data_IF_493559345486
#
_entry.id   IF_493559345486
#
_cell.length_a   1.000
_cell.length_b   1.000
_cell.length_c   1.000
_cell.angle_alpha   90.00
_cell.angle_beta   90.00
_cell.angle_gamma   90.00
#
_symmetry.space_group_name_H-M   'P 1'
#
loop_
_entity.id
_entity.type
_entity.pdbx_description
1 polymer ?
#
# COMPACT_ATOMS: atom_id res chain seq x y z
N UNK A 1 -65.50 -3.00 -48.07
CA UNK A 1 -64.90 -1.48 -48.32
C UNK A 1 -64.42 -0.60 -46.43
N UNK A 2 -63.71 -1.56 -46.45
CA UNK A 2 -62.14 -0.67 -45.83
C UNK A 2 -62.22 0.63 -45.24
N UNK A 3 -62.00 0.80 -44.43
CA UNK A 3 -60.75 0.35 -43.03
C UNK A 3 -60.94 1.30 -42.00
N UNK A 4 -60.08 0.53 -41.34
CA UNK A 4 -59.66 0.78 -39.85
C UNK A 4 -58.43 2.15 -40.06
N UNK A 5 -58.40 2.71 -38.61
CA UNK A 5 -56.94 3.59 -38.30
C UNK A 5 -57.90 4.35 -36.91
N UNK A 6 -56.87 4.22 -35.66
CA UNK A 6 -55.79 3.92 -35.60
C UNK A 6 -55.34 4.97 -34.60
N UNK A 7 -55.43 4.55 -32.90
CA UNK A 7 -54.90 5.02 -31.58
C UNK A 7 -53.60 5.07 -31.61
N UNK A 8 -52.35 6.46 -31.55
CA UNK A 8 -51.40 6.31 -30.87
C UNK A 8 -51.07 6.46 -29.72
N UNK A 9 -51.16 5.63 -28.43
CA UNK A 9 -51.18 6.30 -27.26
C UNK A 9 -48.92 6.38 -27.16
N UNK A 10 -49.04 7.47 -26.23
CA UNK A 10 -47.80 8.07 -26.42
C UNK A 10 -47.45 7.73 -24.78
N UNK A 11 -46.06 6.58 -25.09
CA UNK A 11 -45.14 5.52 -23.65
C UNK A 11 -44.60 6.64 -23.57
N UNK A 12 -44.39 6.98 -22.12
CA UNK A 12 -43.54 8.01 -21.38
C UNK A 12 -43.01 6.80 -20.72
N UNK A 13 -41.02 7.47 -21.05
CA UNK A 13 -40.56 6.76 -20.48
C UNK A 13 -40.12 6.62 -19.31
N UNK A 14 -39.84 5.42 -18.33
CA UNK A 14 -39.72 5.76 -16.81
C UNK A 14 -38.26 5.43 -16.78
N UNK A 15 -37.19 6.72 -16.34
CA UNK A 15 -36.07 7.44 -15.82
C UNK A 15 -35.58 6.00 -14.58
N UNK A 16 -35.24 4.76 -15.22
CA UNK A 16 -34.42 3.76 -14.16
C UNK A 16 -33.03 4.56 -13.91
N UNK A 17 -33.10 4.93 -12.42
CA UNK A 17 -31.81 4.96 -11.31
C UNK A 17 -31.04 3.80 -11.72
N UNK A 18 -29.88 4.25 -12.64
CA UNK A 18 -29.09 3.19 -12.47
C UNK A 18 -28.16 3.38 -11.40
N UNK A 19 -28.79 3.07 -9.74
CA UNK A 19 -27.55 2.38 -8.93
C UNK A 19 -26.27 2.06 -9.28
N UNK A 20 -25.42 3.22 -9.64
CA UNK A 20 -23.59 2.44 -9.73
C UNK A 20 -23.37 1.84 -8.58
N UNK A 21 -23.57 0.61 -8.23
CA UNK A 21 -22.99 -0.26 -6.98
C UNK A 21 -21.28 -0.07 -7.66
N UNK A 22 -20.54 0.76 -6.62
CA UNK A 22 -19.35 0.19 -6.51
C UNK A 22 -18.39 -0.61 -6.30
N UNK A 23 -17.98 -1.78 -6.59
CA UNK A 23 -17.25 -2.94 -6.73
C UNK A 23 -16.35 -2.25 -5.86
N UNK A 24 -16.57 -2.80 -4.74
CA UNK A 24 -14.96 -2.42 -3.62
C UNK A 24 -14.54 -4.15 -4.14
N UNK A 25 -13.32 -3.46 -5.15
CA UNK A 25 -12.30 -4.45 -4.66
C UNK A 25 -12.05 -4.95 -3.17
N UNK A 26 -12.19 -5.66 -2.96
CA UNK A 26 -12.07 -6.21 -1.53
C UNK A 26 -10.06 -7.11 -1.84
N UNK A 27 -8.93 -6.49 -1.08
CA UNK A 27 -8.20 -7.24 -1.05
C UNK A 27 -8.03 -8.19 -0.54
N UNK A 28 -8.50 -9.47 -1.91
CA UNK A 28 -8.79 -10.90 -1.01
C UNK A 28 -7.13 -11.03 -0.63
N UNK A 29 -6.89 -10.78 0.94
CA UNK A 29 -5.90 -11.69 1.40
C UNK A 29 -6.50 -12.99 1.53
N UNK A 30 -5.80 -13.63 0.38
CA UNK A 30 -5.98 -15.16 0.04
C UNK A 30 -5.39 -15.86 1.47
N UNK A 31 -6.31 -15.58 2.73
CA UNK A 31 -6.04 -16.63 3.44
C UNK A 31 -5.93 -17.89 3.40
N UNK A 32 -4.94 -18.87 3.51
CA UNK A 32 -4.97 -20.33 3.39
C UNK A 32 -5.27 -20.74 4.47
N UNK A 33 -7.00 -21.43 4.52
CA UNK A 33 -7.76 -21.88 5.11
C UNK A 33 -7.28 -23.53 4.71
N UNK A 34 -6.61 -24.28 5.93
CA UNK A 34 -6.43 -25.70 6.14
C UNK A 34 -4.95 -26.01 6.03
N UNK A 35 -3.94 -26.61 6.68
CA UNK A 35 -3.43 -27.93 6.23
C UNK A 35 -1.61 -27.83 6.91
N UNK A 36 -1.05 -26.51 6.58
CA UNK A 36 0.38 -26.71 6.63
C UNK A 36 1.01 -25.24 7.72
N UNK A 37 0.80 -25.21 8.62
CA UNK A 37 0.43 -24.51 9.19
C UNK A 37 2.38 -23.97 9.78
N UNK A 38 3.51 -24.50 9.61
CA UNK A 38 4.82 -24.12 9.86
C UNK A 38 5.37 -23.99 8.27
N UNK A 39 5.00 -24.59 7.11
CA UNK A 39 5.43 -24.08 5.94
C UNK A 39 4.96 -22.82 5.35
N UNK A 40 4.19 -22.35 5.90
CA UNK A 40 3.62 -21.18 5.43
C UNK A 40 3.88 -20.09 6.53
N UNK A 41 4.67 -20.56 7.69
CA UNK A 41 5.23 -19.26 8.76
C UNK A 41 6.55 -19.28 8.18
N UNK A 42 6.87 -19.95 8.00
CA UNK A 42 8.43 -19.89 7.48
C UNK A 42 8.45 -19.35 6.42
N UNK A 43 7.89 -19.35 5.33
CA UNK A 43 7.62 -18.87 3.88
C UNK A 43 7.82 -17.41 4.11
N UNK A 44 6.73 -16.81 4.84
CA UNK A 44 6.13 -15.27 5.26
C UNK A 44 7.45 -14.91 6.25
N UNK A 45 8.00 -15.49 6.70
CA UNK A 45 9.35 -14.67 7.65
C UNK A 45 10.51 -14.56 7.33
N UNK A 46 10.96 -15.69 5.62
CA UNK A 46 11.97 -15.73 4.93
C UNK A 46 12.05 -14.47 3.84
N UNK A 47 12.39 -13.76 3.79
CA UNK A 47 12.71 -12.66 2.71
C UNK A 47 12.70 -12.96 1.21
N UNK A 48 13.42 -14.27 0.77
CA UNK A 48 13.97 -15.18 -0.04
C UNK A 48 12.88 -15.81 -0.72
N UNK A 49 11.68 -16.00 0.07
CA UNK A 49 10.55 -17.26 0.06
C UNK A 49 9.87 -16.41 -1.44
N UNK A 50 10.32 -15.35 -2.11
CA UNK A 50 9.25 -15.00 -3.29
C UNK A 50 7.86 -14.90 -3.32
N UNK A 51 7.72 -14.57 -2.07
CA UNK A 51 6.21 -14.19 -1.52
C UNK A 51 6.21 -12.14 -2.20
N UNK A 52 4.93 -11.85 -2.17
CA UNK A 52 4.75 -10.36 -2.08
C UNK A 52 5.25 -9.82 -0.81
N UNK A 53 5.30 -8.62 -0.72
CA UNK A 53 5.45 -7.49 0.78
C UNK A 53 4.19 -6.74 0.69
N UNK A 54 3.59 -6.83 1.77
CA UNK A 54 2.62 -5.68 1.73
C UNK A 54 2.67 -4.08 1.80
N UNK A 55 3.53 -3.55 2.23
CA UNK A 55 4.45 -2.51 2.67
C UNK A 55 5.66 -2.41 2.59
N UNK A 56 6.42 -1.26 2.31
CA UNK A 56 7.41 -0.81 2.64
C UNK A 56 7.55 0.50 3.26
N UNK A 57 8.34 0.53 4.44
CA UNK A 57 8.54 2.35 4.54
C UNK A 57 10.14 2.77 5.05
N UNK A 58 10.64 3.88 5.16
CA UNK A 58 11.48 4.20 5.50
C UNK A 58 11.06 5.54 7.05
N UNK A 59 11.82 5.65 8.26
CA UNK A 59 11.50 6.97 8.82
C UNK A 59 12.73 7.60 8.75
N UNK A 60 12.32 8.68 9.20
CA UNK A 60 13.24 10.06 9.08
C UNK A 60 14.56 9.67 9.74
N UNK A 61 15.02 8.62 10.90
CA UNK A 61 16.30 8.31 11.19
C UNK A 61 16.77 7.28 10.28
N UNK A 62 16.02 6.90 9.16
CA UNK A 62 17.19 6.28 7.87
C UNK A 62 16.81 4.92 7.92
N UNK A 63 15.82 4.65 9.09
CA UNK A 63 15.36 2.93 8.89
C UNK A 63 14.76 2.63 7.88
N UNK A 64 14.54 1.75 7.71
CA UNK A 64 13.74 1.02 6.70
C UNK A 64 13.24 -0.30 6.93
N UNK A 65 11.96 -0.62 7.10
CA UNK A 65 10.82 -1.49 7.07
C UNK A 65 9.88 -2.22 5.78
N UNK A 66 10.24 -3.38 5.71
CA UNK A 66 8.93 -4.16 5.07
C UNK A 66 8.48 -4.86 5.55
N UNK A 67 7.14 -5.02 5.23
CA UNK A 67 5.76 -5.34 6.11
C UNK A 67 5.46 -6.75 5.07
N UNK A 68 4.89 -8.23 5.99
CA UNK A 68 4.60 -9.01 5.15
C UNK A 68 3.74 -9.48 6.27
N UNK A 69 2.16 -9.61 5.93
CA UNK A 69 1.30 -9.83 6.59
C UNK A 69 1.60 -8.92 8.41
N UNK A 70 1.38 -10.01 9.51
CA UNK A 70 1.66 -10.03 10.80
C UNK A 70 3.26 -9.98 11.29
N UNK A 71 4.30 -9.60 10.11
CA UNK A 71 5.64 -9.44 10.19
C UNK A 71 6.73 -8.75 9.51
N UNK A 72 7.45 -8.24 9.88
CA UNK A 72 8.16 -6.86 9.30
C UNK A 72 9.91 -7.63 9.65
N UNK A 73 10.31 -7.32 8.37
CA UNK A 73 11.83 -7.21 8.30
C UNK A 73 12.32 -5.61 8.70
N UNK A 74 13.64 -5.37 9.17
CA UNK A 74 14.25 -4.21 9.02
C UNK A 74 15.36 -4.39 8.04
N UNK A 75 15.75 -3.57 6.92
CA UNK A 75 16.48 -3.48 5.86
C UNK A 75 17.52 -2.67 6.22
N UNK A 76 17.75 -1.70 7.13
CA UNK A 76 19.09 -0.98 7.19
C UNK A 76 20.13 -1.77 8.10
N UNK A 77 20.03 -2.58 8.52
CA UNK A 77 20.61 -3.38 9.44
C UNK A 77 20.95 -4.77 9.02
N UNK A 78 21.51 -4.93 7.92
CA UNK A 78 21.32 -6.13 7.40
C UNK A 78 22.46 -7.05 7.14
N UNK A 79 23.70 -6.55 8.10
CA UNK A 79 24.82 -6.77 8.88
C UNK A 79 24.91 -7.69 9.81
N UNK A 80 23.04 -7.23 10.83
CA UNK A 80 22.94 -8.00 11.99
C UNK A 80 22.21 -8.97 11.61
N UNK A 81 21.89 -9.14 10.24
CA UNK A 81 20.99 -10.96 9.58
C UNK A 81 19.67 -10.41 9.66
N UNK A 82 18.89 -10.78 8.78
CA UNK A 82 17.81 -10.90 8.19
C UNK A 82 16.37 -11.56 9.47
N UNK A 83 15.82 -11.00 10.33
CA UNK A 83 15.11 -11.54 11.02
C UNK A 83 13.95 -10.63 10.85
N UNK A 84 12.84 -11.36 10.66
CA UNK A 84 11.61 -11.06 10.98
C UNK A 84 10.88 -11.06 12.30
N UNK A 85 10.21 -9.89 12.32
CA UNK A 85 9.44 -9.85 13.82
C UNK A 85 8.17 -9.63 13.65
N UNK A 86 7.26 -10.41 14.80
CA UNK A 86 6.20 -9.77 14.96
C UNK A 86 5.91 -8.47 14.52
N UNK A 87 4.81 -7.67 13.82
CA UNK A 87 4.67 -6.31 14.01
C UNK A 87 4.46 -5.45 15.65
N UNK A 88 3.83 -6.75 16.16
CA UNK A 88 3.43 -6.19 17.88
C UNK A 88 4.36 -5.85 18.67
N UNK A 89 5.70 -6.57 18.12
CA UNK A 89 7.21 -6.41 18.92
C UNK A 89 7.53 -4.94 19.10
N UNK A 90 7.32 -4.11 17.95
CA UNK A 90 7.36 -2.81 17.87
C UNK A 90 6.07 -1.78 17.98
N UNK A 91 5.18 -2.24 17.26
CA UNK A 91 3.93 -1.78 17.28
C UNK A 91 2.73 -2.44 17.78
N UNK A 92 2.27 -2.36 19.22
CA UNK A 92 1.89 -3.03 20.21
C UNK A 92 0.16 -3.23 19.79
N UNK A 93 -0.53 -2.30 19.42
CA UNK A 93 -1.53 -2.26 18.66
C UNK A 93 -1.92 -2.37 17.53
N UNK A 94 -1.36 -2.71 16.96
CA UNK A 94 -1.14 -2.92 15.03
C UNK A 94 -1.57 -4.72 15.36
N UNK A 95 -2.45 -5.05 15.12
CA UNK A 95 -2.96 -6.40 14.84
C UNK A 95 -3.17 -6.55 13.11
N UNK A 96 -2.31 -8.35 12.38
CA UNK A 96 -2.66 -8.21 11.37
C UNK A 96 -1.38 -7.40 10.35
N UNK A 97 -2.23 -7.23 9.14
CA UNK A 97 -1.19 -6.64 8.03
C UNK A 97 -1.91 -5.18 7.89
N UNK A 98 -1.03 -4.37 7.84
CA UNK A 98 -1.52 -2.89 7.41
C UNK A 98 -1.60 -2.92 6.42
N UNK A 99 -2.50 -1.87 5.64
CA UNK A 99 -3.06 -1.42 4.51
C UNK A 99 -2.24 -0.47 3.80
N UNK A 100 -1.23 0.19 4.58
CA UNK A 100 -0.45 1.32 4.53
C UNK A 100 0.69 2.40 5.36
N UNK A 101 2.17 2.17 5.29
CA UNK A 101 2.41 3.00 6.33
C UNK A 101 3.82 3.62 5.58
N UNK A 102 3.58 5.41 6.56
CA UNK A 102 4.47 5.77 6.30
C UNK A 102 5.04 6.77 7.69
N UNK A 103 6.09 7.41 7.34
CA UNK A 103 6.73 8.14 8.51
C UNK A 103 6.87 9.97 8.02
N UNK A 104 6.56 10.57 8.79
CA UNK A 104 6.69 11.90 8.95
C UNK A 104 6.70 12.26 10.67
N UNK A 105 7.79 13.73 10.23
CA UNK A 105 7.77 14.33 11.94
C UNK A 105 7.62 13.43 13.32
N UNK A 106 8.79 12.36 12.64
CA UNK A 106 9.75 11.61 13.56
C UNK A 106 8.32 10.86 14.23
N UNK A 107 7.50 10.21 13.55
CA UNK A 107 6.39 9.48 13.70
C UNK A 107 6.16 8.30 12.63
N UNK A 108 5.52 7.76 13.03
CA UNK A 108 5.38 6.31 12.03
C UNK A 108 3.71 5.84 12.16
N UNK A 109 3.08 6.31 11.29
CA UNK A 109 1.85 5.86 10.81
C UNK A 109 1.74 4.94 10.13
N UNK A 110 0.22 4.30 10.64
CA UNK A 110 -0.28 2.88 10.29
C UNK A 110 -1.72 2.69 10.01
N UNK A 111 -1.92 2.78 8.36
CA UNK A 111 -3.11 2.50 7.97
C UNK A 111 -3.75 1.25 8.07
N UNK A 112 -5.01 0.53 8.64
CA UNK A 112 -5.57 -0.32 8.34
C UNK A 112 -7.05 -0.20 8.50
N UNK A 113 -8.03 -0.18 7.34
CA UNK A 113 -9.02 -0.16 6.86
C UNK A 113 -9.50 1.64 7.06
N UNK A 114 -10.11 1.74 7.78
CA UNK A 114 -10.49 3.28 8.04
C UNK A 114 -9.83 3.39 9.20
N UNK A 115 -8.74 2.92 9.78
CA UNK A 115 -7.82 3.49 11.25
C UNK A 115 -6.79 3.88 10.82
N UNK A 116 -6.22 4.70 11.03
CA UNK A 116 -5.00 5.28 11.79
C UNK A 116 -4.54 5.30 12.93
N UNK A 117 -3.14 4.61 13.14
CA UNK A 117 -2.57 4.48 14.29
C UNK A 117 -1.12 5.11 13.98
N UNK A 118 -1.22 6.16 15.19
CA UNK A 118 0.42 7.12 14.79
C UNK A 118 1.23 6.51 16.04
N UNK A 119 2.55 6.10 15.97
CA UNK A 119 3.68 6.18 16.47
C UNK A 119 5.01 7.16 16.49
N UNK A 120 5.19 7.65 17.70
CA UNK A 120 6.61 8.66 18.07
C UNK A 120 7.97 7.60 17.68
N UNK A 121 8.65 7.96 16.61
CA UNK A 121 9.76 7.61 16.15
C UNK A 121 10.97 7.59 17.42
N UNK A 122 10.80 7.15 18.54
CA UNK A 122 11.85 7.38 19.11
C UNK A 122 12.79 6.21 19.58
N UNK A 123 13.52 6.06 20.62
CA UNK A 123 14.10 4.98 21.17
C UNK A 123 13.15 3.64 21.27
N UNK A 124 12.04 3.83 21.71
CA UNK A 124 11.05 2.87 21.46
C UNK A 124 9.30 3.51 20.67
N UNK A 125 8.92 2.57 19.99
CA UNK A 125 7.80 3.11 19.05
C UNK A 125 6.38 2.84 20.39
N UNK A 126 6.08 4.26 20.66
CA UNK A 126 5.05 4.52 21.74
C UNK A 126 3.57 4.78 20.84
N UNK A 127 2.70 4.78 21.06
CA UNK A 127 1.42 4.83 20.53
C UNK A 127 0.72 6.31 21.14
N UNK A 128 0.72 7.17 20.17
CA UNK A 128 0.00 8.62 20.65
C UNK A 128 -1.32 8.75 20.95
N UNK A 129 -1.67 9.43 22.34
CA UNK A 129 -2.73 9.08 23.09
C UNK A 129 -3.61 9.36 22.24
N UNK A 130 -4.55 9.01 22.48
CA UNK A 130 -6.10 9.38 21.32
C UNK A 130 -6.08 8.49 20.57
N UNK A 131 -5.35 7.39 19.75
CA UNK A 131 -4.91 6.85 18.17
C UNK A 131 -5.64 4.96 18.86
N UNK A 132 -6.26 4.25 18.31
CA UNK A 132 -5.97 4.99 16.81
C UNK A 132 -7.18 5.97 16.21
N UNK A 133 -7.13 6.32 15.52
CA UNK A 133 -8.44 7.51 14.87
C UNK A 133 -9.20 7.03 13.55
N UNK A 134 -10.13 7.64 13.35
CA UNK A 134 -10.88 7.23 11.69
C UNK A 134 -9.60 7.87 11.00
N UNK A 135 -9.39 7.45 9.86
CA UNK A 135 -8.36 7.96 8.51
C UNK A 135 -8.86 9.27 8.00
N UNK A 136 -10.40 9.18 7.80
CA UNK A 136 -11.17 10.45 7.16
C UNK A 136 -10.78 11.80 7.90
N UNK A 137 -11.31 11.19 9.86
CA UNK A 137 -10.86 12.45 10.47
C UNK A 137 -9.41 12.91 10.41
N UNK A 138 -8.62 12.28 10.37
CA UNK A 138 -7.28 12.44 10.12
C UNK A 138 -6.45 13.23 9.16
N UNK A 139 -7.36 12.74 7.96
CA UNK A 139 -6.36 12.84 6.69
C UNK A 139 -7.08 13.59 5.62
N UNK A 140 -8.42 13.05 5.90
CA UNK A 140 -9.53 13.80 5.30
C UNK A 140 -10.04 13.10 3.51
N UNK A 141 -9.26 11.69 4.02
CA UNK A 141 -9.79 10.09 3.41
C UNK A 141 -10.24 8.99 3.69
N UNK A 142 -11.55 8.61 2.88
CA UNK A 142 -11.67 6.63 3.60
C UNK A 142 -11.04 5.73 2.63
N UNK A 143 -10.69 4.98 4.22
CA UNK A 143 -10.12 3.85 3.98
C UNK A 143 -11.01 2.19 2.71
N UNK A 144 -10.33 1.67 2.81
CA UNK A 144 -8.93 1.50 3.04
C UNK A 144 -7.98 1.84 1.71
N UNK A 145 -6.37 1.83 1.87
CA UNK A 145 -5.81 2.26 1.26
C UNK A 145 -4.88 1.45 0.46
N UNK A 146 -3.94 1.38 -0.60
CA UNK A 146 -3.39 -0.14 -1.42
C UNK A 146 -1.84 0.94 -0.96
N UNK A 147 -1.17 1.76 -0.82
CA UNK A 147 -0.14 2.47 -0.05
C UNK A 147 0.21 3.66 0.51
N UNK A 148 0.67 4.42 1.25
CA UNK A 148 1.41 5.54 1.53
C UNK A 148 2.71 6.16 1.48
N UNK A 149 2.99 7.26 0.99
CA UNK A 149 4.14 7.69 1.09
C UNK A 149 4.41 8.97 1.60
N UNK A 150 5.35 9.51 2.14
CA UNK A 150 6.02 11.00 2.31
C UNK A 150 7.23 10.71 1.81
N UNK A 151 7.54 12.28 0.86
CA UNK A 151 8.95 12.60 0.77
C UNK A 151 9.46 13.36 1.21
N UNK A 152 10.47 13.46 1.43
CA UNK A 152 11.13 14.60 2.42
C UNK A 152 10.98 15.78 1.97
N UNK A 153 10.76 16.45 3.11
CA UNK A 153 10.66 18.08 2.45
C UNK A 153 9.42 18.48 1.77
N UNK A 154 8.54 17.52 1.40
CA UNK A 154 7.09 17.66 0.32
C UNK A 154 6.51 18.48 1.24
N UNK A 155 5.97 18.24 2.61
CA UNK A 155 5.04 18.75 3.52
C UNK A 155 3.66 17.85 3.33
N UNK A 156 3.43 17.03 2.67
CA UNK A 156 1.97 16.31 1.81
C UNK A 156 2.40 14.53 2.33
N UNK A 157 1.18 14.25 2.72
CA UNK A 157 1.93 12.69 2.00
C UNK A 157 0.77 12.00 1.04
N UNK A 158 1.31 10.65 0.08
CA UNK A 158 0.89 10.43 -0.83
C UNK A 158 0.14 9.44 -0.75
N UNK A 159 -1.36 9.41 -0.62
CA UNK A 159 -1.76 7.98 -0.47
C UNK A 159 -2.34 7.45 -1.70
N UNK A 160 -1.96 6.37 -2.07
CA UNK A 160 -2.56 5.61 -3.33
C UNK A 160 -3.89 4.66 -2.99
N UNK A 161 -4.91 4.60 -3.98
CA UNK A 161 -6.21 3.53 -4.03
C UNK A 161 -6.84 3.77 -5.29
N UNK A 162 -6.41 2.20 -6.02
CA UNK A 162 -6.84 1.68 -6.92
C UNK A 162 -5.64 2.52 -7.64
N UNK A 163 -6.09 2.84 -9.10
CA UNK A 163 -4.87 3.74 -9.74
C UNK A 163 -5.24 5.53 -9.64
N UNK A 164 -5.37 5.42 -8.18
CA UNK A 164 -5.57 7.48 -8.07
C UNK A 164 -4.49 7.35 -6.90
N UNK A 165 -3.78 8.62 -7.11
CA UNK A 165 -2.89 8.91 -5.79
C UNK A 165 -3.51 10.32 -5.34
N UNK A 166 -3.56 10.63 -3.70
CA UNK A 166 -4.30 11.59 -3.09
C UNK A 166 -2.81 12.49 -2.61
N UNK A 167 -2.69 13.63 -2.76
CA UNK A 167 -1.91 14.23 -1.54
C UNK A 167 -2.74 15.17 -0.99
N UNK A 168 -2.34 14.55 0.70
CA UNK A 168 -3.00 15.16 1.78
C UNK A 168 -2.05 16.13 2.24
N UNK A 169 -2.14 17.38 2.69
CA UNK A 169 -1.27 18.39 3.39
C UNK A 169 -1.47 18.23 4.92
N UNK A 170 -0.04 17.47 5.10
CA UNK A 170 0.45 17.40 6.58
C UNK A 170 0.18 18.37 7.99
N UNK A 171 0.71 19.90 6.98
CA UNK A 171 0.45 20.80 7.86
C UNK A 171 -0.43 21.43 8.15
N UNK A 172 -1.72 21.00 7.50
CA UNK A 172 -2.79 21.88 7.58
C UNK A 172 -3.67 21.15 8.09
N UNK A 173 -4.86 21.90 9.15
CA UNK A 173 -5.24 21.38 10.52
C UNK A 173 -7.26 22.03 10.10
N UNK A 174 -7.87 21.68 9.58
CA UNK A 174 -7.78 19.75 9.42
C UNK A 174 -6.52 19.29 8.23
N UNK A 175 -6.79 18.50 7.88
CA UNK A 175 -5.64 17.90 7.12
C UNK A 175 -6.94 17.64 5.61
N UNK A 176 -6.16 18.12 4.68
CA UNK A 176 -7.36 17.63 3.38
C UNK A 176 -6.76 17.79 1.93
N UNK A 177 -7.13 16.92 1.38
CA UNK A 177 -6.56 16.38 -0.12
C UNK A 177 -6.52 17.79 -1.17
N UNK A 178 -5.17 18.12 -1.08
CA UNK A 178 -5.03 19.06 -2.17
C UNK A 178 -4.40 18.95 -3.54
N UNK A 179 -4.38 17.75 -3.91
CA UNK A 179 -4.28 17.11 -5.16
C UNK A 179 -4.76 15.69 -5.24
N UNK A 180 -4.93 15.52 -7.09
CA UNK A 180 -5.47 13.98 -7.22
C UNK A 180 -4.62 13.63 -8.45
N UNK A 181 -3.78 12.68 -8.43
CA UNK A 181 -3.36 12.22 -9.80
C UNK A 181 -3.85 10.53 -10.14
N UNK A 182 -3.74 10.91 -11.67
CA UNK A 182 -4.38 9.06 -12.36
C UNK A 182 -2.91 8.38 -12.35
N UNK A 183 -2.52 7.11 -11.85
CA UNK A 183 -1.59 7.01 -12.51
C UNK A 183 -1.88 5.54 -13.24
N UNK A 184 -0.60 5.41 -14.03
CA UNK A 184 -1.04 4.02 -15.04
C UNK A 184 -0.89 2.87 -14.04
N UNK A 185 -0.73 2.47 -12.85
CA UNK A 185 -1.01 1.27 -12.36
C UNK A 185 -2.31 1.23 -12.18
N UNK A 186 -3.03 -0.03 -11.77
CA UNK A 186 -4.23 -0.50 -12.16
C UNK A 186 -4.90 -0.53 -10.37
N UNK A 187 -3.23 -1.16 -9.59
CA UNK A 187 -2.82 -1.42 -8.50
C UNK A 187 -1.60 -1.33 -7.78
N UNK A 188 -1.13 -1.16 -6.73
CA UNK A 188 0.12 -1.48 -6.05
C UNK A 188 -0.29 -2.24 -4.60
N UNK A 189 1.19 -2.46 -4.43
CA UNK A 189 1.24 -3.16 -3.03
C UNK A 189 1.41 -2.62 -2.46
N UNK A 190 2.70 -1.20 -2.42
CA UNK A 190 3.26 -0.33 -1.20
C UNK A 190 3.91 0.40 -1.82
N UNK A 191 4.19 1.37 -1.26
CA UNK A 191 5.18 2.54 -2.09
C UNK A 191 5.92 2.92 -1.01
N UNK A 192 6.91 3.52 -1.21
CA UNK A 192 8.61 4.32 -0.28
C UNK A 192 8.60 5.41 -1.01
N UNK A 193 9.36 6.26 -0.47
CA UNK A 193 9.89 7.79 -0.49
C UNK A 193 11.81 7.03 0.29
N UNK A 194 12.32 7.41 -0.41
CA UNK A 194 14.04 7.01 -0.15
C UNK A 194 14.98 8.15 -0.53
N UNK A 195 16.13 8.18 -0.36
CA UNK A 195 17.14 9.11 -0.70
C UNK A 195 17.47 9.04 -1.99
N UNK A 196 17.18 8.33 -2.54
CA UNK A 196 16.86 7.55 -4.10
C UNK A 196 15.92 7.80 -4.69
N UNK A 197 15.02 8.70 -4.52
CA UNK A 197 13.50 8.83 -5.23
C UNK A 197 12.36 7.66 -4.47
N UNK A 198 11.46 7.50 -5.53
CA UNK A 198 10.10 6.88 -5.13
C UNK A 198 10.37 5.64 -5.55
N UNK A 199 9.78 4.36 -4.74
CA UNK A 199 9.65 3.12 -5.08
C UNK A 199 8.11 3.00 -4.94
N UNK A 200 8.11 2.18 -5.96
CA UNK A 200 6.41 1.57 -5.88
C UNK A 200 6.39 -0.12 -6.30
N UNK A 201 5.88 -0.70 -5.19
CA UNK A 201 5.85 -2.01 -5.29
C UNK A 201 5.13 -2.85 -5.65
N UNK A 202 4.77 -3.79 -6.45
CA UNK A 202 3.84 -4.74 -7.20
C UNK A 202 4.58 -6.05 -7.76
N UNK A 203 3.50 -7.06 -6.29
CA UNK A 203 4.55 -8.32 -6.65
C UNK A 203 5.50 -8.23 -6.17
N UNK A 204 6.68 -9.14 -6.69
CA UNK A 204 8.13 -9.30 -6.19
C UNK A 204 8.72 -8.30 -7.08
N UNK A 205 8.27 -7.36 -7.60
CA UNK A 205 9.27 -6.43 -8.23
C UNK A 205 8.97 -4.75 -7.51
N UNK A 206 9.41 -3.82 -7.78
CA UNK A 206 9.34 -2.46 -7.49
C UNK A 206 9.90 -1.93 -8.84
N UNK A 207 9.49 -0.83 -9.08
CA UNK A 207 9.73 0.68 -9.93
C UNK A 207 9.90 1.35 -9.28
N UNK A 208 11.08 2.17 -9.93
CA UNK A 208 12.01 3.53 -9.25
C UNK A 208 11.47 4.23 -10.43
N UNK A 209 11.16 5.94 -9.61
CA UNK A 209 10.99 7.28 -10.01
C UNK A 209 11.63 8.23 -8.95
N UNK A 210 12.33 9.05 -9.85
CA UNK A 210 13.01 10.61 -9.28
C UNK A 210 12.25 11.59 -8.80
N UNK A 211 10.71 11.42 -9.47
CA UNK A 211 9.83 12.19 -8.76
C UNK A 211 8.31 11.95 -8.79
N UNK A 212 7.52 12.62 -7.99
CA UNK A 212 5.94 12.26 -7.95
C UNK A 212 5.44 12.72 -9.36
N UNK A 213 6.30 13.70 -9.92
CA UNK A 213 5.65 14.00 -11.68
C UNK A 213 5.72 12.66 -12.53
N UNK A 214 7.16 11.98 -12.49
CA UNK A 214 7.38 11.01 -13.26
C UNK A 214 6.51 9.65 -12.98
N UNK A 215 6.30 9.82 -11.66
CA UNK A 215 5.27 8.18 -11.26
C UNK A 215 3.84 8.64 -11.71
N UNK A 216 3.47 9.68 -11.79
CA UNK A 216 1.82 9.91 -12.11
C UNK A 216 2.31 9.95 -13.70
N UNK A 217 2.62 10.36 -14.67
CA UNK A 217 2.79 11.30 -15.47
C UNK A 217 3.42 10.49 -16.83
N UNK A 218 4.74 9.72 -16.00
CA UNK A 218 5.72 9.08 -17.19
C UNK A 218 4.79 7.83 -17.87
N UNK A 219 5.03 7.72 -19.05
CA UNK A 219 4.45 6.81 -20.35
C UNK A 219 5.62 5.98 -20.50
N UNK A 220 6.70 6.09 -20.10
CA UNK A 220 7.80 4.99 -20.75
C UNK A 220 7.88 3.67 -19.40
N UNK A 221 7.81 2.60 -20.16
CA UNK A 221 7.34 1.06 -19.06
C UNK A 221 8.81 1.38 -17.97
N UNK A 222 8.39 1.70 -16.81
CA UNK A 222 9.30 1.55 -15.87
C UNK A 222 10.27 0.10 -16.18
N UNK A 223 11.68 0.09 -15.62
CA UNK A 223 12.64 -0.98 -15.63
C UNK A 223 12.19 -1.66 -14.30
N UNK A 224 12.11 -3.51 -14.54
CA UNK A 224 11.33 -3.83 -13.28
C UNK A 224 12.97 -4.27 -12.87
N UNK A 225 12.92 -3.78 -11.15
CA UNK A 225 13.88 -4.07 -10.29
C UNK A 225 13.36 -5.24 -9.30
N UNK A 226 13.99 -5.88 -8.78
CA UNK A 226 14.02 -7.25 -8.03
C UNK A 226 13.87 -7.52 -6.53
N UNK A 227 12.46 -7.43 -6.19
CA UNK A 227 12.87 -7.09 -4.35
C UNK A 227 14.07 -7.86 -3.82
N UNK A 228 13.68 -9.55 -4.19
CA UNK A 228 14.62 -10.33 -3.34
C UNK A 228 16.16 -10.26 -3.70
N UNK A 229 16.25 -9.86 -4.73
CA UNK A 229 17.83 -9.40 -5.17
C UNK A 229 18.64 -8.69 -4.84
N UNK A 230 17.78 -7.21 -4.53
CA UNK A 230 18.05 -6.21 -4.73
C UNK A 230 17.67 -5.05 -3.45
N UNK A 231 16.76 -5.52 -2.85
CA UNK A 231 16.59 -5.33 -1.55
C UNK A 231 16.83 -6.17 -0.26
N UNK A 232 16.53 -7.30 -0.67
CA UNK A 232 16.25 -8.60 0.69
C UNK A 232 18.12 -9.24 0.57
N UNK A 233 18.61 -8.89 -0.89
CA UNK A 233 19.91 -9.26 -0.93
C UNK A 233 19.74 -11.22 -0.97
N UNK A 234 19.17 -11.43 -1.59
CA UNK A 234 18.94 -13.23 -2.20
C UNK A 234 19.94 -13.17 -3.28
N UNK A 235 20.04 -14.62 -3.33
CA UNK A 235 20.95 -15.05 -4.26
C UNK A 235 19.82 -15.00 -6.17
N UNK A 236 20.49 -14.57 -6.81
CA UNK A 236 19.63 -14.56 -8.16
C UNK A 236 19.47 -16.17 -8.23
N UNK A 237 17.75 -16.53 -8.28
CA UNK A 237 17.35 -17.78 -9.13
C UNK A 237 18.29 -18.21 -9.96
N UNK A 238 18.76 -20.10 -10.13
CA UNK A 238 19.43 -20.24 -11.05
C UNK A 238 18.12 -20.89 -12.15
N UNK A 239 17.88 -19.79 -13.40
CA UNK A 239 16.77 -20.22 -14.77
C UNK A 239 17.42 -21.49 -14.78
N UNK A 240 17.75 -22.51 -14.24
CA UNK A 240 18.26 -23.82 -15.30
C UNK A 240 17.21 -25.21 -13.91
N UNK A 241 17.55 -24.96 -12.96
CA UNK A 241 17.08 -25.24 -11.98
C UNK A 241 15.31 -26.09 -11.69
N UNK A 242 14.69 -25.33 -12.42
CA UNK A 242 12.92 -25.47 -12.41
C UNK A 242 12.33 -26.41 -13.09
N UNK A 243 13.64 -27.03 -13.99
CA UNK A 243 12.77 -28.50 -14.65
C UNK A 243 13.04 -29.59 -14.37
N UNK A 244 13.45 -30.10 -12.85
CA UNK A 244 13.66 -30.81 -12.21
C UNK A 244 12.82 -31.18 -11.03
N UNK A 245 11.92 -30.67 -10.83
CA UNK A 245 10.67 -31.55 -9.94
C UNK A 245 9.19 -31.82 -10.23
#
# INVERSE_FOLDING_TARGET
MVGSKGQHGTIGSSQHLVNTLSLHTVKISLHPTYGHGNHSRRAMMDPCSNLPFDEFTSDDEGKTYAFRQNVFLRLDSKRDGWHAWPIKHNWKEVEGTPDAVFSWDHKMYFIQGDQIYIYKSEQHYNLVEGYPKSLESELGIQGPVDAAFNCPNSGVVHLIKGNTMFDVALLQTPRTVVKTWHLPFSHVDGAMCGSDGIKVFIGTKYHKYDSVMLLAMSRIQPIDHDIATELMGCSPKDPHKEHHA
#
